data_IF_883481592185
#
_entry.id   IF_883481592185
#
_cell.length_a   1.000
_cell.length_b   1.000
_cell.length_c   1.000
_cell.angle_alpha   90.00
_cell.angle_beta   90.00
_cell.angle_gamma   90.00
#
_symmetry.space_group_name_H-M   'P 1'
#
loop_
_entity.id
_entity.type
_entity.pdbx_description
1 polymer ?
#
# COMPACT_ATOMS: atom_id res chain seq x y z
N UNK A 1 -21.87 -3.57 41.36
CA UNK A 1 -22.35 -4.27 40.23
C UNK A 1 -21.02 -5.44 39.74
N UNK A 2 -21.42 -6.70 40.21
CA UNK A 2 -20.69 -7.66 40.19
C UNK A 2 -20.46 -8.04 38.76
N UNK A 3 -18.72 -7.94 38.15
CA UNK A 3 -18.26 -8.88 37.08
C UNK A 3 -18.42 -9.99 37.45
N UNK A 4 -19.07 -11.49 36.68
CA UNK A 4 -18.84 -12.85 36.15
C UNK A 4 -17.48 -12.88 35.47
N UNK A 5 -17.06 -13.55 36.74
CA UNK A 5 -15.65 -14.35 35.81
C UNK A 5 -16.74 -15.93 34.95
N UNK A 6 -16.46 -15.73 33.39
CA UNK A 6 -16.43 -17.19 32.90
C UNK A 6 -15.27 -18.15 33.29
N UNK A 7 -15.26 -19.11 34.18
CA UNK A 7 -14.30 -19.84 33.95
C UNK A 7 -14.21 -21.45 32.74
N UNK A 8 -13.07 -20.31 32.28
CA UNK A 8 -12.73 -21.44 31.01
C UNK A 8 -11.75 -22.43 31.60
N UNK A 9 -11.87 -23.46 31.36
CA UNK A 9 -11.47 -24.76 31.45
C UNK A 9 -10.40 -25.39 31.07
N UNK A 10 -9.38 -25.92 31.75
CA UNK A 10 -7.90 -26.25 31.48
C UNK A 10 -7.70 -27.29 30.63
N UNK A 11 -7.23 -27.16 29.41
CA UNK A 11 -6.83 -28.29 28.71
C UNK A 11 -5.61 -27.98 27.41
N UNK A 12 -4.53 -28.11 27.75
CA UNK A 12 -3.29 -28.16 26.42
C UNK A 12 -2.90 -26.77 26.13
N UNK A 13 -1.74 -26.56 26.92
CA UNK A 13 -0.64 -25.74 25.98
C UNK A 13 -1.03 -24.50 25.33
N UNK A 14 -1.44 -23.27 25.99
CA UNK A 14 -1.89 -22.00 25.70
C UNK A 14 -0.77 -21.23 25.37
N UNK A 15 -0.07 -21.04 24.16
CA UNK A 15 0.39 -20.01 23.83
C UNK A 15 -0.11 -18.65 24.01
N UNK A 16 0.10 -17.99 25.54
CA UNK A 16 0.04 -16.54 24.97
C UNK A 16 0.84 -15.94 24.38
N UNK A 17 -0.19 -16.35 22.72
CA UNK A 17 -0.36 -15.23 21.78
C UNK A 17 -0.91 -13.67 22.84
N UNK A 18 0.33 -13.08 22.88
CA UNK A 18 -0.01 -11.43 22.83
C UNK A 18 -1.07 -11.48 22.06
N UNK A 19 -2.48 -11.52 22.73
CA UNK A 19 -3.51 -10.31 21.03
C UNK A 19 -2.79 -8.72 20.83
N UNK A 20 -2.26 -9.28 19.68
CA UNK A 20 -2.03 -7.56 19.20
C UNK A 20 -3.67 -6.55 19.47
N UNK A 21 -3.20 -5.74 19.98
CA UNK A 21 -4.66 -5.22 19.65
C UNK A 21 -4.87 -4.70 17.55
N UNK A 22 -5.34 -5.11 17.25
CA UNK A 22 -5.54 -4.86 16.02
C UNK A 22 -5.58 -3.53 15.57
N UNK A 23 -5.48 -2.59 16.50
CA UNK A 23 -5.23 -1.00 16.17
C UNK A 23 -4.13 -0.53 16.44
N UNK A 24 -2.87 -0.66 16.86
CA UNK A 24 -1.98 0.36 17.20
C UNK A 24 -0.84 0.43 16.03
N UNK A 25 -0.60 -0.19 15.22
CA UNK A 25 0.61 0.23 14.31
C UNK A 25 0.10 0.47 13.02
N UNK A 26 -1.29 0.23 12.41
CA UNK A 26 -1.25 0.88 11.15
C UNK A 26 -1.66 2.22 11.13
N UNK A 27 -1.97 2.65 12.38
CA UNK A 27 -1.63 4.55 12.07
C UNK A 27 -0.84 5.33 11.92
N UNK A 28 0.19 4.62 12.58
CA UNK A 28 1.70 5.26 13.11
C UNK A 28 2.81 5.44 12.15
N UNK A 29 2.10 4.33 10.92
CA UNK A 29 2.47 4.13 9.57
C UNK A 29 2.60 4.89 8.64
N UNK A 30 1.27 5.02 7.90
CA UNK A 30 0.79 5.90 7.29
C UNK A 30 1.25 7.75 7.39
N UNK A 31 1.18 7.96 8.24
CA UNK A 31 1.87 9.14 8.54
C UNK A 31 3.39 9.56 8.45
N UNK A 32 4.52 8.48 8.47
CA UNK A 32 5.33 8.13 8.15
C UNK A 32 5.99 8.17 6.48
N UNK A 33 6.78 9.07 6.00
CA UNK A 33 6.99 8.73 4.96
C UNK A 33 7.52 6.81 4.55
N UNK A 34 6.64 6.07 4.23
CA UNK A 34 6.82 4.88 3.68
C UNK A 34 7.93 4.81 2.97
N UNK A 35 8.86 4.20 3.03
CA UNK A 35 9.64 3.95 1.48
C UNK A 35 9.26 3.72 0.55
N UNK A 36 7.64 2.79 0.42
CA UNK A 36 6.85 2.51 -0.66
C UNK A 36 5.96 3.80 -0.51
N UNK A 37 6.48 4.99 -0.21
CA UNK A 37 5.11 5.82 -0.85
C UNK A 37 5.14 5.76 -2.50
N UNK A 38 3.71 6.35 -2.99
CA UNK A 38 3.39 6.22 -4.39
C UNK A 38 4.99 6.22 -5.11
N UNK A 39 5.68 5.63 -5.87
CA UNK A 39 6.74 6.19 -6.71
C UNK A 39 5.93 6.38 -7.70
N UNK A 40 5.83 7.59 -8.29
CA UNK A 40 5.50 8.03 -9.45
C UNK A 40 6.85 7.32 -10.45
N UNK A 41 6.63 6.91 -11.65
CA UNK A 41 7.13 6.70 -12.52
C UNK A 41 7.65 8.03 -13.13
N UNK A 42 8.68 9.12 -12.14
CA UNK A 42 9.23 9.84 -12.62
C UNK A 42 10.07 9.57 -13.68
N UNK A 43 10.35 9.08 -14.13
CA UNK A 43 11.41 8.78 -15.12
C UNK A 43 10.64 9.45 -16.88
N UNK A 44 10.04 8.29 -16.46
CA UNK A 44 8.57 8.41 -18.03
C UNK A 44 7.41 9.46 -17.82
N UNK A 45 6.83 9.56 -16.50
CA UNK A 45 5.68 10.34 -16.51
C UNK A 45 5.71 11.70 -17.16
N UNK A 46 6.98 12.26 -16.91
CA UNK A 46 6.98 13.86 -17.37
C UNK A 46 6.25 13.90 -18.62
N UNK A 47 7.06 13.27 -19.72
CA UNK A 47 6.93 13.05 -21.00
C UNK A 47 5.41 12.44 -21.45
N UNK A 48 5.14 11.60 -20.34
CA UNK A 48 3.27 11.00 -20.50
C UNK A 48 2.53 12.02 -20.22
N UNK A 49 2.78 12.74 -19.28
CA UNK A 49 1.52 14.04 -18.63
C UNK A 49 1.78 15.36 -19.64
N UNK A 50 3.16 15.66 -20.04
CA UNK A 50 3.64 16.59 -21.30
C UNK A 50 2.72 16.09 -22.37
N UNK A 51 2.70 14.85 -22.70
CA UNK A 51 2.15 14.37 -23.83
C UNK A 51 0.58 14.36 -23.83
N UNK A 52 0.08 14.12 -22.95
CA UNK A 52 -1.51 14.30 -22.46
C UNK A 52 -2.08 15.58 -22.43
N UNK A 53 -1.14 16.63 -21.89
CA UNK A 53 -1.45 18.10 -22.53
C UNK A 53 -1.44 18.90 -23.70
N UNK A 54 -0.83 18.30 -24.13
CA UNK A 54 -0.51 18.50 -25.62
C UNK A 54 -1.22 17.76 -26.68
N UNK A 55 -1.88 16.93 -26.41
CA UNK A 55 -2.90 15.95 -26.93
C UNK A 55 -4.28 16.32 -26.78
N UNK A 56 -4.55 17.23 -25.58
CA UNK A 56 -5.43 18.20 -24.82
C UNK A 56 -5.73 19.03 -25.68
N UNK A 57 -4.50 20.04 -25.65
CA UNK A 57 -4.40 20.99 -26.66
C UNK A 57 -4.64 21.06 -28.00
N UNK A 58 -4.33 20.12 -29.00
CA UNK A 58 -4.34 19.24 -30.39
C UNK A 58 -6.00 19.20 -30.29
N UNK A 59 -6.91 19.03 -29.29
CA UNK A 59 -8.44 18.41 -29.55
C UNK A 59 -9.41 19.92 -28.98
N UNK A 60 -8.59 21.24 -28.85
CA UNK A 60 -9.18 22.25 -28.85
C UNK A 60 -9.73 22.75 -27.32
N UNK A 61 -8.51 22.18 -26.52
CA UNK A 61 -8.59 23.54 -24.82
C UNK A 61 -8.88 24.28 -24.88
N UNK A 62 -9.25 25.21 -24.06
CA UNK A 62 -9.96 26.55 -24.64
C UNK A 62 -8.47 26.96 -23.14
N UNK A 63 -8.21 28.07 -23.33
CA UNK A 63 -7.38 28.54 -23.00
C UNK A 63 -7.27 28.86 -21.09
N UNK A 64 -8.45 28.80 -20.64
CA UNK A 64 -8.88 28.92 -19.30
C UNK A 64 -9.15 27.49 -18.41
N UNK A 65 -9.25 26.25 -19.26
CA UNK A 65 -9.06 25.12 -18.68
C UNK A 65 -7.70 25.02 -18.63
N UNK A 66 -6.90 25.10 -19.79
CA UNK A 66 -5.36 25.29 -19.41
C UNK A 66 -4.51 25.99 -18.34
N UNK A 67 -5.07 27.19 -18.17
CA UNK A 67 -4.66 27.95 -17.02
C UNK A 67 -5.35 27.44 -15.76
N UNK A 68 -6.19 26.92 -15.77
CA UNK A 68 -6.95 26.47 -14.39
C UNK A 68 -6.29 24.84 -14.33
N UNK A 69 -5.92 24.02 -15.09
CA UNK A 69 -5.06 22.95 -14.94
C UNK A 69 -3.52 23.39 -14.54
N UNK A 70 -3.26 24.23 -14.69
CA UNK A 70 -1.58 24.70 -14.97
C UNK A 70 -1.48 24.98 -13.26
N UNK A 71 -2.66 25.86 -13.22
CA UNK A 71 -3.12 26.02 -11.46
C UNK A 71 -2.79 25.08 -10.38
N UNK A 72 -3.40 24.09 -10.89
CA UNK A 72 -3.51 23.22 -9.79
C UNK A 72 -2.33 21.85 -9.90
N UNK A 73 -1.99 21.66 -11.29
CA UNK A 73 -0.77 21.10 -11.79
C UNK A 73 0.72 21.77 -11.08
N UNK A 74 0.58 23.15 -10.99
CA UNK A 74 2.04 23.19 -10.28
C UNK A 74 1.81 23.70 -9.08
N UNK A 75 0.50 23.29 -8.36
CA UNK A 75 0.73 23.42 -6.57
C UNK A 75 1.09 21.91 -5.85
N UNK A 76 2.52 22.31 -5.65
CA UNK A 76 3.10 20.86 -4.83
C UNK A 76 3.51 21.00 -3.72
N UNK A 77 3.00 22.07 -2.60
CA UNK A 77 3.72 22.24 -1.45
C UNK A 77 2.51 22.33 -0.84
N UNK A 78 1.34 22.49 -0.75
CA UNK A 78 0.06 23.04 -0.21
C UNK A 78 -1.41 21.79 -0.50
N UNK A 79 -1.20 20.80 0.32
CA UNK A 79 -2.20 19.72 -0.56
C UNK A 79 -3.26 20.27 -0.24
N UNK A 80 -3.87 21.33 0.47
CA UNK A 80 -5.70 21.37 0.84
C UNK A 80 -5.79 22.95 -0.48
N UNK A 81 -4.68 23.61 -1.03
CA UNK A 81 -5.02 24.32 -2.21
C UNK A 81 -4.69 23.57 -3.46
N UNK A 82 -4.22 22.42 -3.48
CA UNK A 82 -4.07 21.34 -4.58
C UNK A 82 -5.60 21.13 -4.64
N UNK A 83 -6.23 20.37 -3.29
CA UNK A 83 -7.34 19.90 -3.25
C UNK A 83 -8.51 20.82 -3.62
N UNK A 84 -8.59 22.35 -2.84
CA UNK A 84 -9.28 23.26 -3.73
C UNK A 84 -9.44 23.76 -5.32
N UNK A 85 -8.01 23.41 -5.81
CA UNK A 85 -7.70 23.71 -7.25
C UNK A 85 -8.22 22.69 -8.12
N UNK A 86 -8.03 21.04 -7.74
CA UNK A 86 -8.72 19.89 -8.49
C UNK A 86 -9.87 20.16 -8.57
N UNK A 87 -10.35 20.04 -7.57
CA UNK A 87 -12.51 20.06 -7.32
C UNK A 87 -13.09 21.29 -8.15
N UNK A 88 -12.21 22.36 -7.89
CA UNK A 88 -12.64 23.59 -8.87
C UNK A 88 -12.98 23.28 -10.66
N UNK A 89 -11.83 22.43 -10.86
CA UNK A 89 -10.99 22.19 -11.97
C UNK A 89 -12.22 20.78 -12.83
N UNK A 90 -12.26 19.95 -12.03
CA UNK A 90 -13.52 18.91 -12.26
C UNK A 90 -14.77 19.26 -12.24
N UNK A 91 -15.23 20.65 -11.66
CA UNK A 91 -16.59 20.76 -11.46
C UNK A 91 -16.73 21.29 -13.05
N UNK A 92 -15.42 22.61 -13.31
CA UNK A 92 -15.95 23.39 -14.36
C UNK A 92 -15.54 22.36 -15.74
N UNK A 93 -14.80 21.33 -15.94
CA UNK A 93 -14.71 21.25 -16.90
C UNK A 93 -14.56 19.59 -16.31
N UNK A 94 -15.91 18.78 -16.63
CA UNK A 94 -16.25 17.52 -16.14
C UNK A 94 -15.75 16.22 -16.99
N UNK A 95 -15.79 17.30 -18.47
CA UNK A 95 -15.57 16.59 -19.72
C UNK A 95 -13.80 16.55 -19.92
N UNK A 96 -13.37 17.32 -18.95
CA UNK A 96 -11.70 17.08 -19.77
C UNK A 96 -10.75 16.13 -19.81
N UNK A 97 -10.54 16.04 -20.81
CA UNK A 97 -9.03 14.88 -21.10
C UNK A 97 -8.39 14.95 -20.36
N UNK A 98 -7.87 15.62 -19.52
CA UNK A 98 -7.31 15.96 -18.26
C UNK A 98 -7.90 15.53 -16.71
N UNK A 99 -9.30 15.04 -16.93
CA UNK A 99 -9.87 14.69 -15.36
C UNK A 99 -9.28 13.22 -14.75
N UNK A 100 -8.91 12.87 -15.50
CA UNK A 100 -7.92 11.25 -14.72
C UNK A 100 -7.18 11.55 -14.63
N UNK A 101 -6.21 12.69 -15.00
CA UNK A 101 -4.59 13.17 -14.20
C UNK A 101 -4.93 13.99 -12.82
N UNK A 102 -6.01 14.95 -13.44
CA UNK A 102 -6.85 15.41 -11.91
C UNK A 102 -6.87 14.60 -10.30
N UNK A 103 -7.39 13.65 -10.94
CA UNK A 103 -8.02 12.86 -10.14
C UNK A 103 -7.33 11.79 -9.58
N UNK A 104 -5.97 11.48 -10.40
CA UNK A 104 -5.19 10.96 -9.90
C UNK A 104 -3.98 11.29 -9.24
N UNK A 105 -3.85 12.84 -9.09
CA UNK A 105 -3.00 13.51 -8.72
C UNK A 105 -3.84 14.15 -7.25
N UNK A 106 -5.24 14.07 -7.01
CA UNK A 106 -5.97 14.09 -5.68
C UNK A 106 -5.74 13.63 -4.67
N UNK A 107 -5.91 11.90 -5.19
CA UNK A 107 -5.27 10.83 -4.37
C UNK A 107 -4.30 10.85 -3.59
N UNK A 108 -3.55 11.78 -4.51
CA UNK A 108 -1.91 11.62 -3.06
C UNK A 108 -2.29 13.34 -2.16
N UNK A 109 -3.08 13.94 -2.86
CA UNK A 109 -3.24 15.31 -1.71
C UNK A 109 -4.23 14.59 -0.53
N UNK A 110 -5.22 14.45 -1.15
CA UNK A 110 -6.27 13.32 0.05
C UNK A 110 -5.14 12.43 1.12
N UNK A 111 -4.66 11.56 0.21
CA UNK A 111 -3.73 10.72 1.42
C UNK A 111 -2.90 11.22 2.66
N UNK A 112 -2.52 12.91 2.01
CA UNK A 112 -1.49 13.85 2.92
C UNK A 112 -2.67 14.20 4.02
N UNK A 113 -4.24 14.06 3.68
CA UNK A 113 -4.52 14.96 4.64
C UNK A 113 -5.07 13.57 5.43
N UNK A 114 -5.08 12.11 5.17
CA UNK A 114 -5.69 10.92 5.71
C UNK A 114 -7.31 10.90 5.26
N UNK A 115 -7.57 11.66 4.29
CA UNK A 115 -8.74 12.12 4.17
C UNK A 115 -9.43 10.47 3.25
N UNK A 116 -9.55 9.43 4.03
CA UNK A 116 -9.78 8.19 2.94
C UNK A 116 -10.91 8.04 1.88
N UNK A 117 -11.97 8.26 2.32
CA UNK A 117 -13.06 8.73 1.94
C UNK A 117 -12.65 9.58 0.69
N UNK A 118 -12.36 10.88 0.25
CA UNK A 118 -11.69 11.19 -0.93
C UNK A 118 -10.60 10.67 -1.52
N UNK A 119 -9.80 9.97 -1.08
CA UNK A 119 -8.61 9.33 -2.13
C UNK A 119 -9.61 8.20 -2.47
N UNK A 120 -10.60 6.90 -2.07
CA UNK A 120 -11.08 5.93 -2.76
C UNK A 120 -12.31 6.95 -3.63
N UNK A 121 -12.62 8.06 -3.48
CA UNK A 121 -13.23 9.04 -4.45
C UNK A 121 -12.62 9.20 -6.14
N UNK A 122 -11.75 9.58 -5.49
CA UNK A 122 -10.38 10.43 -6.66
C UNK A 122 -9.77 8.78 -7.67
N UNK A 123 -9.59 8.36 -6.61
CA UNK A 123 -8.71 6.98 -7.67
C UNK A 123 -10.03 6.11 -7.95
N UNK A 124 -11.42 6.11 -7.61
CA UNK A 124 -12.38 5.54 -8.40
C UNK A 124 -12.94 6.16 -9.82
N UNK A 125 -12.68 7.75 -9.60
CA UNK A 125 -12.63 8.57 -10.37
C UNK A 125 -11.72 8.52 -11.70
N UNK A 126 -10.44 8.56 -11.15
CA UNK A 126 -9.45 8.12 -12.25
C UNK A 126 -9.23 6.89 -12.89
N UNK A 127 -9.51 5.72 -12.01
CA UNK A 127 -9.69 4.39 -12.98
C UNK A 127 -11.08 4.25 -13.81
N UNK A 128 -11.82 5.09 -13.57
CA UNK A 128 -12.86 4.52 -14.35
C UNK A 128 -12.25 5.41 -15.81
N UNK A 129 -11.51 6.56 -15.76
CA UNK A 129 -11.30 7.19 -17.06
C UNK A 129 -10.13 6.30 -17.54
N UNK A 130 -9.35 6.16 -16.69
CA UNK A 130 -7.72 4.79 -17.35
C UNK A 130 -7.92 3.60 -16.17
N UNK A 131 -8.33 2.50 -16.50
CA UNK A 131 -8.46 1.34 -15.90
C UNK A 131 -7.40 0.81 -15.49
N UNK A 132 -6.42 1.16 -16.32
CA UNK A 132 -5.03 0.54 -16.34
C UNK A 132 -3.52 1.75 -15.41
N UNK A 133 -4.42 2.61 -14.92
CA UNK A 133 -3.36 3.25 -14.07
C UNK A 133 -2.57 2.65 -12.47
N UNK A 134 -1.25 2.13 -13.41
CA UNK A 134 -0.27 1.35 -12.43
C UNK A 134 -0.52 2.32 -10.95
N UNK A 135 -0.17 3.41 -11.44
CA UNK A 135 0.06 4.14 -9.79
C UNK A 135 -1.04 4.41 -9.07
N UNK A 136 -2.40 4.10 -9.59
CA UNK A 136 -3.52 4.65 -8.96
C UNK A 136 -4.09 3.44 -8.29
N UNK A 137 -3.86 1.89 -9.01
CA UNK A 137 -3.64 0.47 -8.55
C UNK A 137 -3.29 0.35 -7.43
N UNK A 138 -1.72 0.72 -7.54
CA UNK A 138 -1.11 0.07 -6.61
C UNK A 138 -1.42 0.52 -5.32
N UNK A 139 -1.98 2.44 -5.50
CA UNK A 139 -2.21 2.98 -4.31
C UNK A 139 -2.96 2.26 -3.41
N UNK A 140 -4.57 2.28 -4.27
CA UNK A 140 -5.43 1.85 -3.57
C UNK A 140 -5.13 -0.03 -2.78
N UNK A 141 -4.72 -1.00 -3.64
CA UNK A 141 -4.05 -1.84 -3.21
C UNK A 141 -3.01 -2.00 -2.25
N UNK A 142 -2.06 -0.70 -1.52
CA UNK A 142 -1.38 -0.65 -0.77
C UNK A 142 -2.08 -0.01 0.31
N UNK A 143 -3.04 1.38 -0.11
CA UNK A 143 -3.46 2.14 1.27
C UNK A 143 -4.58 1.16 1.74
N UNK A 144 -5.55 0.38 1.11
CA UNK A 144 -7.07 -0.34 1.78
C UNK A 144 -6.15 -1.88 2.94
N UNK A 145 -5.24 -2.34 3.02
CA UNK A 145 -4.96 -2.99 3.64
C UNK A 145 -3.79 -2.39 5.04
N UNK A 146 -3.55 -1.31 5.11
CA UNK A 146 -3.10 -0.25 6.00
C UNK A 146 -4.07 0.40 6.83
N UNK A 147 -4.92 0.70 6.36
CA UNK A 147 -6.56 1.46 6.92
C UNK A 147 -7.34 0.81 7.52
N UNK A 148 -7.48 -1.23 6.99
CA UNK A 148 -7.94 -1.76 7.23
C UNK A 148 -8.37 -1.58 8.51
N UNK A 149 -9.89 -1.75 8.83
CA UNK A 149 -10.77 -2.21 10.24
C UNK A 149 -11.81 -3.49 10.20
N UNK A 150 -11.16 -4.42 10.95
CA UNK A 150 -11.78 -5.89 11.51
C UNK A 150 -13.30 -5.43 11.57
N UNK A 151 -13.77 -4.54 12.32
CA UNK A 151 -15.05 -3.99 12.55
C UNK A 151 -15.99 -3.66 11.47
N UNK A 152 -15.23 -3.53 10.50
CA UNK A 152 -16.04 -2.54 8.89
C UNK A 152 -16.47 -3.76 8.34
N UNK A 153 -17.71 -3.31 8.59
CA UNK A 153 -18.81 -4.75 7.46
C UNK A 153 -18.68 -4.61 6.17
N UNK A 154 -17.52 -3.94 5.53
CA UNK A 154 -17.37 -3.19 3.99
C UNK A 154 -16.14 -4.33 4.08
N UNK A 155 -14.83 -4.19 4.97
CA UNK A 155 -13.78 -4.64 5.12
C UNK A 155 -13.30 -5.65 4.10
N UNK A 156 -14.46 -6.70 4.12
CA UNK A 156 -14.01 -7.85 3.22
C UNK A 156 -13.86 -7.25 1.61
N UNK A 157 -14.80 -7.02 1.44
CA UNK A 157 -15.27 -6.29 -0.35
C UNK A 157 -13.96 -5.14 -0.75
N UNK A 158 -13.66 -4.31 0.23
CA UNK A 158 -12.58 -3.61 0.23
C UNK A 158 -10.86 -4.42 0.13
N UNK A 159 -10.97 -5.66 1.16
CA UNK A 159 -9.63 -6.12 0.79
C UNK A 159 -9.69 -7.00 -0.49
N UNK A 160 -10.89 -7.77 -0.86
CA UNK A 160 -11.07 -7.62 -2.78
C UNK A 160 -10.98 -6.51 -3.25
N UNK A 161 -10.98 -5.60 -3.28
CA UNK A 161 -10.88 -4.15 -3.90
C UNK A 161 -9.18 -4.08 -4.05
N UNK A 162 -8.86 -4.63 -2.90
CA UNK A 162 -6.80 -4.01 -3.05
C UNK A 162 -6.62 -5.40 -3.66
N UNK A 163 -6.58 -6.41 -3.20
CA UNK A 163 -6.09 -7.79 -4.06
C UNK A 163 -6.57 -7.51 -5.56
N UNK A 164 -7.37 -7.51 -5.60
CA UNK A 164 -7.64 -7.01 -7.45
C UNK A 164 -6.85 -5.77 -7.98
N UNK A 165 -7.00 -4.38 -7.40
CA UNK A 165 -5.83 -3.26 -7.92
C UNK A 165 -4.74 -3.99 -8.14
N UNK A 166 -3.94 -4.62 -6.95
CA UNK A 166 -2.42 -4.91 -7.10
C UNK A 166 -2.48 -6.24 -8.29
N UNK A 167 -3.07 -7.02 -8.18
CA UNK A 167 -2.86 -8.37 -9.44
C UNK A 167 -2.88 -7.73 -10.55
N UNK A 168 -4.15 -6.68 -11.13
CA UNK A 168 -4.23 -5.29 -11.83
C UNK A 168 -3.12 -4.91 -12.27
N UNK A 169 -2.57 -3.92 -11.28
CA UNK A 169 -1.36 -3.52 -11.62
C UNK A 169 -0.31 -4.12 -11.85
N UNK A 170 0.11 -5.73 -11.35
CA UNK A 170 1.21 -6.57 -11.70
C UNK A 170 1.07 -6.94 -12.99
N UNK A 171 -0.31 -7.25 -13.38
CA UNK A 171 0.03 -7.73 -14.76
C UNK A 171 -0.13 -6.39 -15.52
N UNK A 172 -0.29 -5.41 -15.60
CA UNK A 172 -0.40 -4.18 -16.54
C UNK A 172 1.23 -3.71 -16.13
N UNK A 173 1.84 -3.70 -15.88
CA UNK A 173 3.13 -4.18 -15.45
C UNK A 173 3.98 -4.68 -16.15
N UNK A 174 3.89 -5.59 -16.41
CA UNK A 174 4.10 -7.20 -16.93
C UNK A 174 4.15 -6.76 -18.39
N UNK A 175 3.12 -6.29 -19.05
CA UNK A 175 3.05 -5.92 -20.38
C UNK A 175 3.44 -4.58 -21.03
N UNK A 176 3.97 -3.92 -20.13
CA UNK A 176 4.25 -2.01 -20.19
C UNK A 176 5.24 -2.21 -20.77
N UNK A 177 5.42 -1.42 -22.29
CA UNK A 177 6.74 -1.45 -22.95
C UNK A 177 7.46 0.02 -21.62
N UNK A 178 8.76 -0.59 -22.49
CA UNK A 178 10.16 0.55 -21.86
C UNK A 178 9.48 1.35 -22.24
N UNK A 179 9.89 2.95 -21.63
CA UNK A 179 9.82 3.98 -21.96
C UNK A 179 10.67 4.71 -22.74
N UNK A 180 10.07 5.66 -23.80
CA UNK A 180 11.81 6.34 -24.75
C UNK A 180 12.79 6.51 -23.53
N UNK A 181 13.95 6.69 -23.80
CA UNK A 181 15.09 7.43 -23.14
C UNK A 181 15.16 6.74 -22.12
N UNK A 182 14.65 6.16 -21.38
CA UNK A 182 14.82 4.94 -20.15
C UNK A 182 15.87 4.06 -20.73
N UNK A 183 17.12 3.53 -19.78
CA UNK A 183 17.65 2.51 -20.16
C UNK A 183 16.87 1.33 -19.30
N UNK A 184 17.26 0.13 -19.83
CA UNK A 184 16.61 -1.16 -19.71
C UNK A 184 17.19 -1.88 -17.97
N UNK A 185 18.55 -0.90 -17.57
CA UNK A 185 18.73 -1.16 -15.67
C UNK A 185 18.05 -0.65 -14.95
N UNK A 186 17.25 1.00 -15.91
CA UNK A 186 16.39 1.70 -14.65
C UNK A 186 14.92 1.29 -14.80
N UNK A 187 14.41 0.68 -16.05
CA UNK A 187 13.45 0.03 -15.97
C UNK A 187 12.85 -1.42 -15.26
N UNK A 188 14.21 -2.57 -15.49
CA UNK A 188 13.89 -3.32 -14.89
C UNK A 188 14.18 -3.37 -13.31
N UNK A 189 14.76 -1.79 -12.84
CA UNK A 189 14.36 -1.36 -11.23
C UNK A 189 13.39 -0.91 -10.68
N UNK A 190 13.06 -0.25 -11.54
CA UNK A 190 11.64 0.54 -11.02
C UNK A 190 10.67 -1.18 -10.81
N UNK A 191 10.39 -2.06 -12.14
CA UNK A 191 9.29 -3.11 -12.10
C UNK A 191 9.49 -3.95 -10.79
N UNK A 192 11.09 -4.03 -10.58
CA UNK A 192 11.48 -5.11 -9.58
C UNK A 192 10.21 -4.19 -8.37
N UNK A 193 11.09 -2.96 -7.98
CA UNK A 193 10.43 -1.86 -6.90
C UNK A 193 8.97 -2.08 -7.04
N UNK A 194 8.29 -2.00 -7.74
CA UNK A 194 6.57 -2.44 -8.34
C UNK A 194 6.13 -3.42 -7.56
N UNK A 195 6.67 -4.40 -7.74
CA UNK A 195 6.21 -5.73 -7.99
C UNK A 195 6.80 -6.28 -6.21
N UNK A 196 7.77 -5.67 -5.69
CA UNK A 196 8.34 -5.68 -4.30
C UNK A 196 6.99 -4.79 -3.35
N UNK A 197 6.50 -4.22 -4.19
CA UNK A 197 5.47 -3.30 -3.39
C UNK A 197 3.92 -3.99 -3.59
N UNK A 198 3.75 -4.80 -4.37
CA UNK A 198 2.70 -5.38 -4.55
C UNK A 198 2.05 -6.27 -4.07
N UNK A 199 3.78 -7.39 -3.94
CA UNK A 199 3.74 -8.67 -2.91
C UNK A 199 3.86 -8.03 -1.50
N UNK A 200 4.18 -6.95 -1.00
CA UNK A 200 4.22 -6.21 0.27
C UNK A 200 2.56 -6.33 0.45
N UNK A 201 2.29 -5.48 -0.41
CA UNK A 201 0.27 -5.21 -0.37
C UNK A 201 -0.25 -6.44 0.04
N UNK A 202 -0.01 -7.39 -1.26
CA UNK A 202 -0.73 -8.88 -0.88
C UNK A 202 -0.55 -9.32 0.06
N UNK A 203 0.77 -9.52 0.69
CA UNK A 203 0.72 -9.96 1.80
C UNK A 203 0.01 -10.03 2.66
N UNK A 204 -0.13 -8.33 3.30
CA UNK A 204 -1.18 -7.58 4.07
C UNK A 204 -2.49 -8.02 3.84
N UNK A 205 -3.15 -7.95 2.82
CA UNK A 205 -4.33 -8.50 2.39
C UNK A 205 -4.51 -9.90 2.74
N UNK A 206 -3.69 -10.47 2.79
CA UNK A 206 -3.82 -12.13 2.95
C UNK A 206 -3.62 -12.10 4.67
N UNK A 207 -2.95 -11.82 5.21
CA UNK A 207 -2.47 -11.15 6.41
C UNK A 207 -4.28 -10.76 7.00
N UNK A 208 -4.23 -9.87 6.96
CA UNK A 208 -6.07 -9.67 7.29
C UNK A 208 -7.01 -10.06 7.18
N UNK A 209 -7.06 -11.45 6.36
CA UNK A 209 -8.01 -12.61 6.02
C UNK A 209 -7.58 -13.93 6.87
N UNK A 210 -6.26 -13.65 7.44
CA UNK A 210 -5.84 -14.84 8.25
C UNK A 210 -5.75 -15.88 7.44
N UNK A 211 -5.36 -15.68 6.15
CA UNK A 211 -4.72 -16.47 5.48
C UNK A 211 -3.24 -16.38 5.17
N UNK A 212 -2.77 -17.14 6.28
CA UNK A 212 -1.19 -16.62 6.66
C UNK A 212 -0.68 -17.76 6.04
N UNK A 213 -0.73 -18.71 4.80
CA UNK A 213 0.24 -19.47 3.94
C UNK A 213 0.45 -18.36 2.73
N UNK A 214 -0.62 -17.65 2.08
CA UNK A 214 -0.68 -17.21 1.22
C UNK A 214 0.11 -15.22 1.63
N UNK A 215 0.10 -15.34 2.60
CA UNK A 215 0.35 -13.76 3.17
C UNK A 215 2.03 -14.33 2.79
N UNK A 216 2.42 -15.61 3.76
CA UNK A 216 3.76 -16.25 4.21
C UNK A 216 4.38 -15.96 2.45
N UNK A 217 3.98 -17.03 1.22
CA UNK A 217 4.47 -16.70 0.04
C UNK A 217 4.53 -15.28 -0.43
N UNK A 218 3.84 -14.30 -0.22
CA UNK A 218 4.09 -13.23 -0.98
C UNK A 218 5.04 -12.14 -0.38
N UNK A 219 4.91 -12.11 1.06
CA UNK A 219 6.19 -11.52 1.52
C UNK A 219 7.33 -12.60 1.62
N UNK A 220 7.43 -14.12 1.50
CA UNK A 220 8.71 -13.70 0.67
C UNK A 220 9.46 -13.65 -0.45
N UNK A 221 8.65 -12.98 -1.35
CA UNK A 221 8.76 -12.46 -2.78
C UNK A 221 9.49 -11.34 -2.15
N UNK A 222 9.03 -10.48 -1.18
CA UNK A 222 9.57 -9.45 -1.04
C UNK A 222 11.12 -9.53 -0.85
N UNK A 223 10.86 -10.26 0.26
CA UNK A 223 12.68 -10.76 0.68
C UNK A 223 13.71 -11.26 0.05
N UNK A 224 13.29 -11.76 -1.55
CA UNK A 224 13.93 -12.35 -2.45
C UNK A 224 14.40 -11.02 -3.62
N UNK A 225 13.26 -9.84 -3.47
CA UNK A 225 13.47 -8.81 -4.29
C UNK A 225 13.89 -7.80 -3.40
N UNK A 226 14.14 -7.80 -2.37
CA UNK A 226 14.68 -6.53 -1.11
C UNK A 226 15.66 -6.76 -0.22
N UNK A 227 16.73 -6.65 -0.27
CA UNK A 227 17.82 -6.22 0.79
C UNK A 227 17.62 -5.54 1.89
N UNK A 228 17.08 -4.94 1.81
CA UNK A 228 16.50 -4.04 3.33
C UNK A 228 14.60 -4.16 3.17
N UNK A 229 14.12 -4.81 3.46
CA UNK A 229 12.12 -4.86 3.53
C UNK A 229 12.08 -4.28 4.91
N UNK A 230 10.32 -3.33 4.59
CA UNK A 230 10.25 -3.09 5.48
C UNK A 230 9.77 -3.88 7.09
N UNK A 231 10.19 -2.93 8.02
CA UNK A 231 10.29 -3.89 9.25
C UNK A 231 8.33 -4.13 9.65
N UNK A 232 7.43 -3.74 8.85
CA UNK A 232 6.07 -3.95 8.99
C UNK A 232 6.00 -5.57 8.23
N UNK A 233 6.51 -5.74 7.29
CA UNK A 233 6.62 -7.05 6.22
C UNK A 233 7.54 -8.34 6.84
N UNK A 234 8.15 -7.99 7.64
CA UNK A 234 9.35 -8.86 8.56
C UNK A 234 8.59 -9.09 9.93
N UNK A 235 7.75 -7.60 10.42
CA UNK A 235 6.38 -8.78 11.46
C UNK A 235 5.43 -9.04 11.31
N UNK A 236 4.92 -9.13 9.84
CA UNK A 236 4.05 -10.05 9.41
C UNK A 236 4.10 -11.58 9.02
N UNK A 237 5.51 -11.84 8.11
CA UNK A 237 5.95 -12.58 7.52
C UNK A 237 6.29 -13.59 8.92
N UNK A 238 7.05 -13.00 9.97
CA UNK A 238 7.11 -13.63 11.41
C UNK A 238 5.99 -14.13 12.06
N UNK A 239 4.85 -13.51 11.66
CA UNK A 239 3.60 -13.73 12.28
C UNK A 239 2.78 -15.04 11.91
N UNK A 240 2.82 -15.02 10.63
CA UNK A 240 2.55 -16.01 9.40
C UNK A 240 2.98 -17.50 9.85
N UNK A 241 4.48 -17.39 9.97
CA UNK A 241 5.14 -18.49 9.63
C UNK A 241 5.15 -18.89 11.38
N UNK A 242 5.41 -18.20 12.47
CA UNK A 242 4.68 -18.94 13.48
C UNK A 242 2.97 -19.57 13.66
N UNK A 243 2.09 -19.27 13.21
CA UNK A 243 0.62 -19.72 12.58
C UNK A 243 1.30 -20.68 11.94
N UNK A 244 2.13 -20.65 10.84
CA UNK A 244 2.55 -22.34 10.27
C UNK A 244 3.63 -23.36 11.05
N UNK A 245 3.42 -22.98 12.04
CA UNK A 245 4.48 -23.75 13.13
C UNK A 245 6.21 -23.85 12.31
N UNK A 246 6.49 -22.71 11.58
CA UNK A 246 7.45 -22.89 10.78
C UNK A 246 8.41 -21.99 11.86
N UNK A 247 8.67 -22.66 12.88
CA UNK A 247 9.89 -21.58 14.09
C UNK A 247 10.68 -21.17 13.90
N UNK A 248 11.38 -21.81 13.64
CA UNK A 248 13.04 -21.29 13.64
C UNK A 248 12.91 -19.82 12.32
N UNK A 249 11.81 -20.02 11.18
CA UNK A 249 12.29 -19.22 10.14
C UNK A 249 11.37 -18.18 11.14
N UNK A 250 10.32 -18.14 11.65
CA UNK A 250 9.24 -17.23 12.58
C UNK A 250 10.59 -16.12 13.19
N UNK A 251 11.77 -16.87 14.05
CA UNK A 251 12.63 -16.29 14.73
C UNK A 251 13.59 -15.49 14.01
N UNK A 252 13.41 -16.27 13.17
CA UNK A 252 14.47 -14.71 11.85
C UNK A 252 14.21 -13.82 11.45
N UNK A 253 12.97 -13.89 11.14
CA UNK A 253 11.77 -13.05 10.55
C UNK A 253 12.09 -11.91 11.88
N UNK A 254 11.32 -12.43 12.62
CA UNK A 254 11.42 -11.10 14.10
C UNK A 254 13.06 -11.14 14.33
N UNK A 255 14.18 -11.49 14.41
CA UNK A 255 15.04 -10.86 14.77
C UNK A 255 15.75 -9.83 13.26
N UNK A 256 15.03 -9.99 12.38
CA UNK A 256 15.33 -9.12 11.29
C UNK A 256 14.57 -8.29 11.47
N UNK A 257 13.42 -7.93 11.66
CA UNK A 257 12.10 -6.86 12.26
C UNK A 257 12.85 -6.24 13.21
N UNK A 258 13.69 -6.64 14.01
CA UNK A 258 14.20 -6.38 15.87
C UNK A 258 15.54 -5.24 15.04
N UNK A 259 15.04 -4.07 14.32
CA UNK A 259 15.91 -3.28 13.86
C UNK A 259 15.64 -2.06 14.99
N UNK A 260 17.22 -1.32 15.28
CA UNK A 260 17.64 -0.46 16.06
C UNK A 260 16.74 0.85 15.62
N UNK A 261 15.92 1.53 16.69
CA UNK A 261 15.30 2.89 16.91
C UNK A 261 13.59 2.10 15.39
N UNK A 262 13.21 1.11 15.40
CA UNK A 262 12.42 0.66 14.57
C UNK A 262 11.06 0.85 15.22
N UNK A 263 9.82 1.59 15.42
CA UNK A 263 8.53 1.22 16.07
C UNK A 263 8.02 -0.15 16.26
N UNK A 264 8.47 -1.11 15.79
CA UNK A 264 8.39 -2.22 16.15
C UNK A 264 9.90 -3.29 16.68
N UNK A 265 10.76 -2.58 17.16
CA UNK A 265 11.97 -2.90 18.12
C UNK A 265 11.49 -3.80 19.04
N UNK A 266 10.88 -3.60 19.81
CA UNK A 266 10.93 -4.20 21.28
C UNK A 266 9.69 -5.28 21.05
N UNK A 267 8.83 -4.81 19.81
CA UNK A 267 7.68 -6.73 20.06
C UNK A 267 8.23 -7.54 19.02
N UNK A 268 9.11 -6.99 18.02
CA UNK A 268 9.90 -8.17 17.53
C UNK A 268 11.34 -9.00 17.92
N UNK A 269 11.55 -8.30 19.23
CA UNK A 269 13.07 -8.74 20.16
C UNK A 269 12.09 -9.92 21.10
N UNK A 270 10.99 -9.73 21.52
CA UNK A 270 10.07 -10.01 22.20
C UNK A 270 9.78 -11.41 21.59
N UNK A 271 8.79 -11.32 20.34
CA UNK A 271 8.55 -12.10 20.05
C UNK A 271 10.02 -13.14 19.22
N UNK A 272 10.89 -12.95 19.17
CA UNK A 272 12.07 -13.48 18.68
C UNK A 272 12.13 -14.42 19.80
N UNK A 273 12.36 -14.26 20.81
CA UNK A 273 12.73 -14.81 22.16
C UNK A 273 11.43 -15.50 22.09
N UNK A 274 10.74 -15.56 22.28
CA UNK A 274 8.98 -16.57 22.74
C UNK A 274 9.59 -17.67 21.66
N UNK A 275 9.75 -17.30 20.46
CA UNK A 275 9.62 -18.63 19.44
C UNK A 275 10.96 -19.05 19.57
N UNK A 276 11.89 -18.71 19.74
CA UNK A 276 13.43 -19.60 20.42
C UNK A 276 12.84 -21.16 21.29
N UNK A 277 12.07 -20.78 22.08
CA UNK A 277 11.86 -21.61 23.41
C UNK A 277 10.72 -22.54 23.07
N UNK A 278 10.25 -21.99 21.74
CA UNK A 278 9.45 -23.38 21.20
C UNK A 278 9.75 -24.00 20.00
N UNK A 279 10.41 -23.49 19.49
CA UNK A 279 11.66 -24.41 18.54
C UNK A 279 12.75 -25.26 19.26
N UNK A 280 13.13 -24.94 20.68
CA UNK A 280 13.61 -25.69 21.98
C UNK A 280 12.86 -27.17 21.38
N UNK A 281 11.36 -26.84 22.02
CA UNK A 281 10.53 -27.67 22.47
C UNK A 281 10.01 -28.76 21.25
N UNK A 282 10.05 -28.48 20.10
CA UNK A 282 9.53 -29.53 19.32
C UNK A 282 10.94 -30.28 18.83
N UNK A 283 11.85 -30.38 18.97
CA UNK A 283 12.89 -31.01 18.84
C UNK A 283 12.91 -32.15 19.74
#
# INVERSE_FOLDING_TARGET
MRLSLAKCAIGSSAVLLACLPATAPAHAQVTRTSQYAPITWELGYRDAELQVMTDAQRQGMDRNEENAFRAFYNQKDNPDKKIQLGQAFLQKYPKSPLAELVDARLVNAYMAKQDWKNVYASADGALALKPDDVDVLATLGWLIPHVYQADDPNGSAELDKAERCEEHAMEVMARMPKPVGVSDAEFAAVKTQKSTQAHSALGLVYYRREDYAKSATELEAVMQGNTNPDTTDLYVLGVDLLKLQRFQEAADAFNRCAQPGSALEDICKRNADAVKGQAARSK
#
